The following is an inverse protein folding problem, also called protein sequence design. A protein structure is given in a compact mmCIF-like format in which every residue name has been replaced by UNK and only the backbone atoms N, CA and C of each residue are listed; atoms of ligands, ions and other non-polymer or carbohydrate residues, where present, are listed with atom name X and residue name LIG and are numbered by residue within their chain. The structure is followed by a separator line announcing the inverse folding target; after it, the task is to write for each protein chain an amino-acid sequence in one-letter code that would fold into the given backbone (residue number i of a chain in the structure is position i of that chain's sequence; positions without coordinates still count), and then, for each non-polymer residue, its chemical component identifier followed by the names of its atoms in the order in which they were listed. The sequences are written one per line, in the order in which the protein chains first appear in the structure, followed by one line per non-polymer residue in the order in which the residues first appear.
data_IF_124732327946
#
_entry.id   IF_124732327946
#
_cell.length_a   1.000
_cell.length_b   1.000
_cell.length_c   1.000
_cell.angle_alpha   90.00
_cell.angle_beta   90.00
_cell.angle_gamma   90.00
#
_symmetry.space_group_name_H-M   'P 1'
#
loop_
_entity.id
_entity.type
_entity.pdbx_description
1 polymer ?
#
# COMPACT_ATOMS: atom_id res chain seq x y z
N UNK A 1 34.95 25.83 1.29
CA UNK A 1 34.76 24.76 2.47
C UNK A 1 33.28 25.49 3.16
N UNK A 2 32.25 24.86 3.59
CA UNK A 2 32.16 23.89 3.56
C UNK A 2 30.43 23.78 2.83
N UNK A 3 30.02 22.91 1.48
CA UNK A 3 28.82 22.47 1.14
C UNK A 3 27.90 21.67 1.77
N UNK A 4 26.46 22.51 2.36
CA UNK A 4 25.89 21.69 2.99
C UNK A 4 24.54 22.00 2.24
N UNK A 5 24.28 20.92 1.49
CA UNK A 5 22.70 20.59 0.52
C UNK A 5 21.93 20.12 1.94
N UNK A 6 21.21 20.97 2.22
CA UNK A 6 19.86 20.36 3.16
C UNK A 6 19.38 19.44 2.38
N UNK A 7 19.67 18.41 2.11
CA UNK A 7 18.50 16.90 1.67
C UNK A 7 17.17 17.32 1.77
N UNK A 8 16.12 18.33 1.07
CA UNK A 8 14.84 17.89 1.45
C UNK A 8 14.65 16.71 1.57
N UNK A 9 14.14 16.20 2.36
CA UNK A 9 13.58 14.40 2.16
C UNK A 9 12.03 14.91 1.79
N UNK A 10 12.02 14.48 0.61
CA UNK A 10 10.52 14.62 0.05
C UNK A 10 9.97 13.18 0.97
N UNK A 11 8.86 12.88 1.60
CA UNK A 11 7.81 12.12 1.43
C UNK A 11 7.36 11.57 0.16
N UNK A 12 7.84 10.05 -0.18
CA UNK A 12 7.17 10.10 -1.14
C UNK A 12 5.84 10.08 -1.32
N UNK A 13 5.29 11.19 -2.28
CA UNK A 13 4.05 11.06 -2.40
C UNK A 13 4.03 10.31 -3.42
N UNK A 14 2.82 9.07 -2.65
CA UNK A 14 2.28 8.08 -3.85
C UNK A 14 1.51 9.02 -4.67
N UNK A 15 1.24 8.37 -6.14
CA UNK A 15 0.57 8.77 -6.64
C UNK A 15 -0.62 8.02 -6.73
N UNK A 16 -1.88 8.51 -7.34
CA UNK A 16 -3.44 8.15 -6.93
C UNK A 16 -3.55 7.08 -7.82
N UNK A 17 -4.03 5.99 -7.77
CA UNK A 17 -4.25 4.79 -9.39
C UNK A 17 -5.42 4.22 -8.86
N UNK A 18 -7.05 4.51 -9.63
CA UNK A 18 -7.77 3.60 -9.40
C UNK A 18 -7.56 1.99 -9.45
N UNK A 19 -8.63 1.48 -8.31
CA UNK A 19 -8.45 -0.21 -8.39
C UNK A 19 -8.56 -0.99 -9.87
N UNK A 20 -9.29 -0.43 -10.43
CA UNK A 20 -9.67 -0.57 -11.88
C UNK A 20 -8.46 -0.44 -12.55
N UNK A 21 -8.07 0.98 -12.68
CA UNK A 21 -6.88 0.95 -13.56
C UNK A 21 -5.44 0.25 -13.63
N UNK A 22 -5.25 0.12 -12.11
CA UNK A 22 -4.34 -0.83 -11.21
C UNK A 22 -4.53 -2.29 -12.03
N UNK A 23 -5.89 -2.91 -11.97
CA UNK A 23 -6.01 -4.24 -12.46
C UNK A 23 -5.95 -4.51 -14.05
N UNK A 24 -6.22 -3.55 -14.41
CA UNK A 24 -5.41 -3.61 -15.99
C UNK A 24 -4.02 -3.00 -16.64
N UNK A 25 -3.11 -2.64 -15.79
CA UNK A 25 -1.78 -2.59 -15.71
C UNK A 25 -1.29 -3.85 -15.02
N UNK A 26 -1.76 -4.07 -14.21
CA UNK A 26 -1.27 -5.18 -13.32
C UNK A 26 -0.89 -6.77 -14.43
N UNK A 27 -2.09 -6.53 -15.11
CA UNK A 27 -2.19 -7.68 -16.21
C UNK A 27 -0.53 -7.84 -17.14
N UNK A 28 0.02 -6.77 -17.55
CA UNK A 28 0.87 -5.91 -17.76
C UNK A 28 2.12 -6.54 -17.16
N UNK A 29 2.22 -5.62 -15.93
CA UNK A 29 3.04 -5.12 -14.93
C UNK A 29 2.66 -6.02 -13.95
N UNK A 30 2.33 -6.87 -13.60
CA UNK A 30 2.55 -7.61 -12.04
C UNK A 30 2.93 -6.74 -10.82
N UNK A 31 2.38 -6.05 -10.19
CA UNK A 31 2.86 -5.16 -9.03
C UNK A 31 3.11 -5.86 -7.79
N UNK A 32 3.89 -5.05 -7.04
CA UNK A 32 3.71 -5.64 -5.58
C UNK A 32 2.57 -4.95 -4.62
N UNK A 33 1.55 -5.70 -3.40
CA UNK A 33 0.44 -4.47 -3.14
C UNK A 33 1.22 -4.95 -1.62
N UNK A 34 0.71 -3.65 -0.78
CA UNK A 34 0.81 -3.24 0.32
C UNK A 34 -0.18 -3.13 0.95
N UNK A 35 -0.65 -3.19 2.00
CA UNK A 35 -1.84 -3.28 2.84
C UNK A 35 -1.41 -2.52 3.82
N UNK A 36 -2.08 -1.61 4.14
CA UNK A 36 -1.28 -0.72 5.27
C UNK A 36 -2.12 -0.70 6.66
N UNK A 37 -2.05 -1.51 7.42
CA UNK A 37 -2.67 -1.40 8.60
C UNK A 37 -2.56 -0.10 9.82
N UNK A 38 -3.60 0.98 9.89
CA UNK A 38 -3.61 2.52 10.09
C UNK A 38 -3.91 2.37 11.77
N UNK A 39 -4.91 1.32 12.47
CA UNK A 39 -5.47 1.55 13.81
C UNK A 39 -6.81 0.73 13.66
N UNK A 40 -7.15 0.19 14.73
CA UNK A 40 -8.43 -0.59 14.99
C UNK A 40 -9.15 -0.67 13.64
N UNK A 41 -9.10 -1.98 12.84
CA UNK A 41 -9.83 -2.16 11.73
C UNK A 41 -9.68 -1.09 10.98
N UNK A 42 -8.90 -1.00 10.23
CA UNK A 42 -8.86 -0.19 9.21
C UNK A 42 -7.63 -0.45 8.58
N UNK A 43 -8.00 -0.95 6.92
CA UNK A 43 -7.00 -1.47 6.34
C UNK A 43 -6.96 -0.33 4.86
N UNK A 44 -5.79 -0.02 4.26
CA UNK A 44 -5.75 0.71 3.19
C UNK A 44 -4.93 -0.13 2.41
N UNK A 45 -5.29 0.37 0.93
CA UNK A 45 -4.07 -0.53 -0.12
C UNK A 45 -3.22 0.66 -1.01
N UNK A 46 -1.61 -0.08 -0.83
CA UNK A 46 -1.03 0.51 -2.09
C UNK A 46 -0.64 -0.05 -2.83
N UNK A 47 0.21 -0.15 -3.68
CA UNK A 47 0.74 -0.62 -4.84
C UNK A 47 2.22 0.28 -5.30
N UNK A 48 3.18 -0.92 -5.52
CA UNK A 48 4.07 -0.95 -6.07
C UNK A 48 4.22 -1.13 -7.69
N UNK A 49 4.52 -0.38 -8.40
CA UNK A 49 4.74 -0.16 -9.77
C UNK A 49 5.86 0.61 -10.66
N UNK A 50 6.52 -0.63 -10.91
CA UNK A 50 7.97 -0.02 -11.47
C UNK A 50 8.60 0.51 -10.36
N UNK A 51 8.74 0.38 -9.08
CA UNK A 51 9.58 0.73 -7.96
C UNK A 51 8.64 2.40 -7.84
N UNK A 52 7.81 2.63 -8.13
CA UNK A 52 6.73 3.69 -7.96
C UNK A 52 5.35 3.27 -7.22
N UNK A 53 5.54 4.21 -6.24
CA UNK A 53 4.35 4.12 -4.94
C UNK A 53 3.26 4.75 -5.60
N UNK A 54 2.13 3.61 -5.62
CA UNK A 54 0.51 4.51 -5.77
C UNK A 54 -0.76 4.02 -4.77
N UNK A 55 -0.98 5.12 -4.24
CA UNK A 55 -2.21 4.82 -3.54
C UNK A 55 -3.68 4.42 -3.98
N UNK A 56 -4.21 3.38 -3.95
CA UNK A 56 -4.88 2.44 -4.72
C UNK A 56 -6.58 3.29 -3.80
N UNK A 57 -7.28 3.80 -4.95
CA UNK A 57 -8.36 4.15 -5.10
C UNK A 57 -9.39 3.61 -5.07
N UNK A 58 -10.83 3.52 -4.44
CA UNK A 58 -12.48 3.05 -4.94
C UNK A 58 -12.83 3.82 -6.13
N UNK A 59 -13.92 3.43 -6.39
CA UNK A 59 -15.01 3.80 -7.69
C UNK A 59 -15.54 5.26 -7.36
N UNK A 60 -15.48 5.43 -5.72
CA UNK A 60 -15.82 7.03 -5.37
C UNK A 60 -14.34 8.00 -5.21
N UNK A 61 -13.43 7.39 -6.05
CA UNK A 61 -11.94 8.46 -5.74
C UNK A 61 -11.38 8.37 -4.62
N UNK A 62 -11.75 7.38 -3.75
CA UNK A 62 -11.76 7.66 -2.22
C UNK A 62 -10.10 6.76 -1.96
N UNK A 63 -9.30 6.84 -0.82
CA UNK A 63 -8.16 6.05 -0.38
C UNK A 63 -9.50 4.60 -0.62
N UNK A 64 -8.82 3.07 -1.01
CA UNK A 64 -9.33 2.00 -1.04
C UNK A 64 -9.51 1.50 0.21
N UNK A 65 -10.35 1.76 1.51
CA UNK A 65 -10.38 1.35 2.70
C UNK A 65 -11.55 0.47 2.85
N UNK A 66 -10.68 -0.73 3.74
CA UNK A 66 -11.68 -1.70 4.41
C UNK A 66 -11.90 -1.63 5.33
N UNK A 67 -12.56 -2.28 6.42
CA UNK A 67 -12.42 -2.49 7.73
C UNK A 67 -12.03 -3.73 8.41
N UNK A 68 -11.59 -4.95 7.22
CA UNK A 68 -10.96 -6.19 7.61
C UNK A 68 -10.19 -6.60 6.72
N UNK A 69 -8.95 -6.95 7.18
CA UNK A 69 -7.77 -7.55 6.07
C UNK A 69 -8.48 -8.78 5.30
N UNK A 70 -9.61 -9.62 5.53
CA UNK A 70 -10.22 -9.93 4.59
C UNK A 70 -10.98 -9.63 3.61
N UNK A 71 -11.31 -8.41 3.72
CA UNK A 71 -12.35 -7.82 2.79
C UNK A 71 -11.68 -7.08 1.75
N UNK A 72 -10.13 -6.53 2.20
CA UNK A 72 -8.86 -5.64 1.74
C UNK A 72 -8.42 -6.88 0.86
N UNK A 73 -8.08 -8.31 1.01
CA UNK A 73 -7.63 -9.40 0.20
C UNK A 73 -8.74 -9.41 -1.01
N UNK A 74 -10.09 -9.54 -0.31
CA UNK A 74 -11.68 -10.38 -1.50
C UNK A 74 -11.25 -8.90 -2.69
N UNK A 75 -11.19 -7.52 -2.41
CA UNK A 75 -10.89 -6.35 -2.84
C UNK A 75 -9.57 -6.20 -4.12
N UNK A 76 -8.72 -6.57 -3.39
CA UNK A 76 -7.17 -6.62 -4.59
C UNK A 76 -7.36 -8.22 -5.15
N UNK A 77 -8.06 -9.41 -4.83
CA UNK A 77 -7.99 -10.65 -5.52
C UNK A 77 -7.75 -10.38 -6.89
N UNK A 78 -8.37 -9.43 -7.75
CA UNK A 78 -8.38 -8.96 -9.32
C UNK A 78 -6.79 -8.59 -9.70
N UNK A 79 -6.05 -7.94 -8.81
CA UNK A 79 -4.72 -7.44 -9.20
C UNK A 79 -3.63 -8.16 -9.30
N UNK A 80 -3.29 -8.81 -10.54
CA UNK A 80 -2.37 -9.69 -10.84
C UNK A 80 -1.02 -9.18 -10.05
N UNK A 81 -0.21 -9.58 -8.68
CA UNK A 81 0.98 -9.20 -7.56
C UNK A 81 2.07 -10.39 -8.17
N UNK A 82 2.64 -9.66 -7.73
CA UNK A 82 4.29 -10.59 -7.48
C UNK A 82 4.63 -11.24 -6.19
N UNK A 83 4.43 -9.92 -5.12
CA UNK A 83 3.79 -10.21 -3.85
C UNK A 83 3.17 -9.18 -2.97
N UNK A 84 3.18 -9.88 -1.22
CA UNK A 84 1.98 -9.09 -0.94
C UNK A 84 2.21 -9.05 0.55
N UNK A 85 1.73 -7.40 1.15
CA UNK A 85 3.13 -7.41 2.46
C UNK A 85 1.78 -6.99 3.25
N UNK A 86 1.68 -6.95 4.50
CA UNK A 86 0.83 -6.19 5.95
C UNK A 86 2.00 -5.63 6.16
N UNK A 87 1.83 -3.84 6.45
CA UNK A 87 2.62 -2.84 6.94
C UNK A 87 1.80 -2.85 8.15
N UNK A 88 2.22 -2.66 9.50
CA UNK A 88 1.69 -1.85 10.49
C UNK A 88 2.25 -0.56 10.73
N UNK A 89 1.31 0.04 10.89
CA UNK A 89 1.85 1.34 11.18
C UNK A 89 1.41 1.86 12.64
N UNK A 90 2.13 1.73 13.50
CA UNK A 90 2.11 2.37 14.89
C UNK A 90 1.85 3.62 14.93
N UNK A 91 0.33 4.05 15.62
CA UNK A 91 0.30 5.84 16.07
C UNK A 91 1.22 5.56 17.50
N UNK A 92 1.47 5.20 17.67
CA UNK A 92 3.15 5.35 18.89
C UNK A 92 3.64 6.60 18.92
N UNK A 93 4.46 6.31 17.38
CA UNK A 93 5.28 7.56 16.89
C UNK A 93 4.83 8.96 16.81
N UNK A 94 3.57 9.17 16.12
CA UNK A 94 2.70 10.54 16.23
C UNK A 94 2.41 11.15 17.80
N UNK A 95 2.40 10.83 18.92
CA UNK A 95 2.15 10.35 20.12
C UNK A 95 3.74 11.36 21.28
N UNK A 96 4.68 10.64 20.71
CA UNK A 96 6.09 11.50 21.50
C UNK A 96 6.39 12.35 20.25
N UNK A 97 5.72 13.03 19.13
CA UNK A 97 6.57 14.29 18.78
C UNK A 97 7.53 13.56 18.03
N UNK A 98 7.95 12.50 17.88
CA UNK A 98 9.79 12.69 17.19
C UNK A 98 8.77 11.68 15.82
N UNK A 99 9.42 12.39 14.92
CA UNK A 99 9.26 12.61 13.30
C UNK A 99 10.24 11.96 12.77
N UNK A 100 11.04 11.16 13.64
CA UNK A 100 11.69 10.01 12.80
C UNK A 100 11.65 9.30 11.82
N UNK A 101 11.83 9.82 10.56
CA UNK A 101 10.93 9.52 9.16
C UNK A 101 12.17 8.06 8.80
N UNK A 102 12.89 7.18 9.71
CA UNK A 102 14.10 6.47 9.98
C UNK A 102 13.63 5.40 10.61
N UNK A 103 12.66 5.31 11.71
CA UNK A 103 12.68 4.31 12.72
C UNK A 103 10.84 4.32 13.14
N UNK A 104 9.79 4.68 12.54
CA UNK A 104 9.08 3.94 12.69
C UNK A 104 9.17 2.33 12.74
N UNK A 105 8.86 1.93 13.81
CA UNK A 105 9.11 0.01 13.92
C UNK A 105 7.55 -0.16 12.86
N UNK A 106 7.83 -0.18 11.75
CA UNK A 106 6.43 -0.73 10.85
C UNK A 106 7.08 -2.41 10.63
N UNK A 107 6.49 -2.74 11.30
CA UNK A 107 6.46 -4.58 11.32
C UNK A 107 5.99 -4.84 9.71
N UNK A 108 6.79 -5.32 8.62
CA UNK A 108 6.11 -5.90 7.68
C UNK A 108 5.65 -6.95 7.66
N UNK A 109 4.66 -7.58 7.28
CA UNK A 109 4.82 -9.54 7.23
C UNK A 109 4.26 -9.58 5.91
N UNK A 110 4.97 -11.20 5.16
CA UNK A 110 4.26 -11.68 3.86
C UNK A 110 2.86 -11.85 3.88
N UNK A 111 1.94 -11.98 3.01
CA UNK A 111 0.64 -11.91 2.87
C UNK A 111 -0.05 -12.99 2.08
N UNK A 112 -0.30 -14.14 2.00
CA UNK A 112 -1.30 -14.37 0.63
C UNK A 112 -2.46 -13.87 0.31
N UNK A 113 -2.61 -13.39 -1.00
CA UNK A 113 -3.97 -12.84 -1.54
C UNK A 113 -4.24 -13.61 -2.61
N UNK A 114 -4.77 -14.79 -2.41
CA UNK A 114 -5.64 -15.58 -3.02
C UNK A 114 -6.73 -15.10 -4.58
N UNK A 115 -5.54 -15.33 -5.99
CA UNK A 115 -6.07 -14.39 -7.55
C UNK A 115 -7.82 -14.83 -7.42
N UNK A 116 -8.50 -14.27 -7.76
CA UNK A 116 -9.72 -15.52 -8.11
C UNK A 116 -9.22 -16.29 -9.11
N UNK A 117 -9.43 -17.63 -8.66
CA UNK A 117 -8.77 -19.34 -10.28
C UNK A 117 -9.51 -18.62 -10.47
N UNK A 118 -9.46 -18.26 -12.39
CA UNK A 118 -10.61 -18.88 -13.35
C UNK A 118 -11.21 -19.87 -13.62
N UNK A 119 -12.11 -20.18 -12.42
CA UNK A 119 -12.58 -21.76 -12.89
C UNK A 119 -14.31 -21.17 -12.52
N UNK A 120 -14.84 -21.23 -14.11
CA UNK A 120 -15.63 -22.20 -14.97
C UNK A 120 -16.89 -22.00 -14.38
N UNK A 121 -18.12 -21.05 -14.83
CA UNK A 121 -19.18 -21.62 -15.03
C UNK A 121 -19.69 -21.06 -16.40
#
# INVERSE_FOLDING_TARGET
MKTDQVGETRAVAGRPITLNALVKQAVRQPCELVIVSCDKEIYLAEAIVNGEMFWVLDAKQNRLQTRSLAAMKRALAPVAHTQAHLKHQSTYDEMIGNRSVDQSASMTLPIVIHGRDATVD
#
